data_IF_334940577844
#
_entry.id   IF_334940577844
#
_cell.length_a   1.000
_cell.length_b   1.000
_cell.length_c   1.000
_cell.angle_alpha   90.00
_cell.angle_beta   90.00
_cell.angle_gamma   90.00
#
_symmetry.space_group_name_H-M   'P 1'
#
loop_
_entity.id
_entity.type
_entity.pdbx_description
1 polymer ?
#
# COMPACT_ATOMS: atom_id res chain seq x y z
N UNK A 1 7.24 6.16 5.16
CA UNK A 1 5.79 6.28 5.45
C UNK A 1 6.02 6.77 6.99
N UNK A 2 6.52 6.68 7.80
CA UNK A 2 6.51 7.16 9.11
C UNK A 2 7.17 8.76 9.52
N UNK A 3 7.84 8.90 8.27
CA UNK A 3 8.14 10.21 8.86
C UNK A 3 7.17 11.34 8.61
N UNK A 4 6.07 11.34 7.70
CA UNK A 4 4.42 11.92 7.83
C UNK A 4 3.92 11.82 9.20
N UNK A 5 4.30 11.19 10.05
CA UNK A 5 3.49 10.97 11.21
C UNK A 5 3.80 12.37 12.31
N UNK A 6 2.50 13.39 12.07
CA UNK A 6 2.58 14.44 12.87
C UNK A 6 2.27 14.00 14.70
N UNK A 7 2.52 15.24 15.45
CA UNK A 7 2.28 15.07 16.88
C UNK A 7 1.12 14.75 16.76
N UNK A 8 -0.12 15.01 17.12
CA UNK A 8 -1.56 15.11 17.05
C UNK A 8 -1.79 12.94 16.21
N UNK A 9 -1.43 12.94 15.29
CA UNK A 9 -1.50 11.27 14.66
C UNK A 9 -0.76 10.36 16.18
N UNK A 10 0.39 11.16 16.41
CA UNK A 10 1.31 9.74 17.20
C UNK A 10 0.20 9.97 18.83
N UNK A 11 -0.56 10.90 18.99
CA UNK A 11 -1.55 10.95 20.07
C UNK A 11 -2.78 9.99 19.63
N UNK A 12 -3.33 9.88 18.92
CA UNK A 12 -4.24 9.08 17.86
C UNK A 12 -3.71 7.75 17.93
N UNK A 13 -2.76 7.51 17.47
CA UNK A 13 -2.32 6.30 17.34
C UNK A 13 -1.92 5.18 18.59
N UNK A 14 -1.51 6.21 19.93
CA UNK A 14 -1.54 6.26 21.63
C UNK A 14 -3.05 5.92 22.08
N UNK A 15 -4.24 6.54 21.52
CA UNK A 15 -5.05 6.30 21.88
C UNK A 15 -5.81 5.07 21.58
N UNK A 16 -5.16 4.66 20.24
CA UNK A 16 -6.01 3.75 19.65
C UNK A 16 -5.44 2.30 20.15
N UNK A 17 -3.88 2.71 20.31
CA UNK A 17 -3.59 1.36 21.39
C UNK A 17 -3.88 0.83 22.43
N UNK A 18 -4.37 2.37 23.35
CA UNK A 18 -4.72 2.27 24.61
C UNK A 18 -6.59 1.44 24.15
N UNK A 19 -6.83 1.60 23.36
CA UNK A 19 -8.18 0.89 23.20
C UNK A 19 -8.41 -0.87 22.83
N UNK A 20 -7.24 -0.43 22.07
CA UNK A 20 -6.86 -2.56 21.55
C UNK A 20 -6.56 -3.17 22.37
N UNK A 21 -5.48 -2.99 22.85
CA UNK A 21 -4.74 -3.25 24.03
C UNK A 21 -4.89 -2.76 26.22
N UNK A 22 -5.65 -2.16 26.03
CA UNK A 22 -6.02 -1.65 27.52
C UNK A 22 -5.23 -1.36 28.60
N UNK A 23 -5.46 -2.36 29.67
CA UNK A 23 -4.20 -1.98 30.23
C UNK A 23 -3.03 -3.06 30.25
N UNK A 24 -3.12 -3.56 29.19
CA UNK A 24 -2.47 -5.00 29.19
C UNK A 24 -1.12 -4.73 28.43
N UNK A 25 -1.46 -3.08 27.33
CA UNK A 25 -0.29 -2.04 26.94
C UNK A 25 1.34 -2.70 27.43
N UNK A 26 1.29 -2.22 28.72
CA UNK A 26 2.71 -2.25 29.64
C UNK A 26 3.15 -3.51 29.41
N UNK A 27 2.41 -4.50 29.48
CA UNK A 27 2.92 -5.89 29.78
C UNK A 27 3.70 -6.67 27.90
N UNK A 28 2.45 -6.19 26.97
CA UNK A 28 3.33 -6.38 25.51
C UNK A 28 4.48 -5.42 25.05
N UNK A 29 4.37 -4.33 25.76
CA UNK A 29 5.54 -3.55 25.49
C UNK A 29 6.87 -4.79 26.09
N UNK A 30 6.75 -4.91 27.34
CA UNK A 30 7.97 -6.01 28.19
C UNK A 30 7.82 -7.07 27.50
N UNK A 31 6.82 -7.77 26.89
CA UNK A 31 6.78 -9.06 26.21
C UNK A 31 7.90 -9.22 25.02
N UNK A 32 7.55 -7.89 24.50
CA UNK A 32 8.04 -7.17 22.75
C UNK A 32 9.93 -6.81 22.85
N UNK A 33 10.10 -6.31 24.46
CA UNK A 33 11.28 -5.84 24.48
C UNK A 33 11.66 -7.53 25.01
N UNK A 34 11.60 -8.34 25.53
CA UNK A 34 12.84 -9.35 25.94
C UNK A 34 12.79 -10.09 24.87
N UNK A 35 11.39 -10.26 23.72
CA UNK A 35 11.61 -11.21 23.07
C UNK A 35 12.85 -10.40 21.53
N UNK A 36 12.91 -9.11 21.24
CA UNK A 36 14.08 -8.48 21.00
C UNK A 36 15.39 -8.11 21.53
N UNK A 37 15.45 -8.39 23.03
CA UNK A 37 17.15 -8.73 23.73
C UNK A 37 17.16 -10.04 23.52
N UNK A 38 16.40 -11.02 23.19
CA UNK A 38 16.38 -12.21 23.10
C UNK A 38 17.00 -12.36 21.57
N UNK A 39 16.65 -11.90 20.80
CA UNK A 39 16.73 -12.04 19.14
C UNK A 39 18.19 -11.11 19.16
N UNK A 40 18.09 -10.00 19.75
CA UNK A 40 19.57 -9.47 19.85
C UNK A 40 21.03 -10.41 20.32
N UNK A 41 20.80 -11.01 21.42
CA UNK A 41 21.63 -12.29 22.14
C UNK A 41 21.73 -13.11 20.99
N UNK A 42 20.84 -13.32 20.66
CA UNK A 42 20.75 -14.89 19.59
C UNK A 42 22.05 -14.61 18.10
N UNK A 43 21.32 -12.63 17.70
CA UNK A 43 22.41 -12.47 16.61
C UNK A 43 23.63 -12.30 17.23
N UNK A 44 23.77 -11.90 18.87
CA UNK A 44 25.09 -11.64 18.97
C UNK A 44 25.97 -13.35 19.01
N UNK A 45 25.77 -13.58 19.46
CA UNK A 45 26.00 -15.36 19.73
C UNK A 45 26.57 -15.93 18.59
N UNK A 46 24.92 -16.12 17.86
CA UNK A 46 25.19 -17.13 15.91
C UNK A 46 26.29 -16.31 15.47
N UNK A 47 26.57 -14.68 15.64
CA UNK A 47 27.56 -14.18 15.07
C UNK A 47 28.57 -14.68 15.70
N UNK A 48 29.02 -14.63 16.69
CA UNK A 48 30.05 -15.66 17.68
C UNK A 48 30.68 -16.57 17.23
N UNK A 49 29.94 -17.18 16.97
CA UNK A 49 29.85 -18.90 17.44
C UNK A 49 30.18 -19.24 15.44
N UNK A 50 29.87 -18.50 14.66
CA UNK A 50 30.10 -18.02 13.11
C UNK A 50 31.45 -17.89 12.87
N UNK A 51 32.01 -16.76 13.44
CA UNK A 51 32.87 -16.12 13.60
C UNK A 51 34.33 -16.90 14.09
N UNK A 52 34.06 -17.60 15.50
CA UNK A 52 34.81 -18.72 15.96
C UNK A 52 34.87 -19.97 14.65
N UNK A 53 34.02 -20.48 13.96
CA UNK A 53 34.44 -21.64 13.48
C UNK A 53 34.36 -21.28 11.83
N UNK A 54 34.65 -20.44 11.53
CA UNK A 54 34.92 -19.86 9.82
C UNK A 54 36.51 -19.02 10.00
N UNK A 55 36.84 -18.69 11.51
CA UNK A 55 38.48 -18.68 11.34
C UNK A 55 38.87 -17.00 10.52
N UNK A 56 37.55 -16.51 10.08
CA UNK A 56 37.82 -15.40 9.53
C UNK A 56 37.41 -14.07 10.29
N UNK A 57 38.07 -13.20 10.70
CA UNK A 57 37.60 -11.94 11.01
C UNK A 57 36.89 -11.25 10.36
N UNK A 58 35.25 -11.72 10.55
CA UNK A 58 34.39 -10.13 10.09
C UNK A 58 34.45 -9.22 11.04
N UNK A 59 34.90 -8.35 11.43
CA UNK A 59 34.65 -7.21 12.12
C UNK A 59 33.62 -6.74 11.79
N UNK A 60 32.90 -6.42 12.66
CA UNK A 60 31.26 -6.26 13.02
C UNK A 60 30.93 -4.52 12.61
N UNK A 61 31.92 -3.79 12.36
CA UNK A 61 31.79 -2.32 12.57
C UNK A 61 31.21 -1.87 11.22
N UNK A 62 31.41 -2.51 10.16
CA UNK A 62 30.68 -1.83 8.77
C UNK A 62 30.07 -3.08 7.69
N UNK A 63 28.67 -3.10 8.83
CA UNK A 63 27.62 -3.84 7.64
C UNK A 63 26.61 -2.89 7.43
N UNK A 64 27.28 -1.75 6.85
CA UNK A 64 25.95 -1.40 6.39
C UNK A 64 24.96 -2.60 5.16
N UNK A 65 23.65 -2.93 5.63
CA UNK A 65 23.21 -4.21 5.07
C UNK A 65 23.22 -4.42 3.51
N UNK A 66 24.04 -3.30 2.52
CA UNK A 66 24.21 -2.83 1.20
C UNK A 66 25.29 -3.88 1.06
N UNK A 67 26.38 -3.58 2.21
CA UNK A 67 27.75 -4.14 1.99
C UNK A 67 27.89 -5.52 2.13
N UNK A 68 27.47 -6.30 3.01
CA UNK A 68 27.01 -8.03 3.43
C UNK A 68 26.73 -8.75 2.55
N UNK A 69 25.28 -8.11 1.55
CA UNK A 69 24.71 -8.55 0.90
C UNK A 69 25.80 -8.51 -0.54
N UNK A 70 26.86 -7.48 -0.60
CA UNK A 70 27.56 -7.78 -1.70
C UNK A 70 28.96 -8.15 -1.67
N UNK A 71 28.97 -9.11 -0.04
CA UNK A 71 30.39 -9.72 -0.32
C UNK A 71 30.17 -10.81 0.18
N UNK A 72 28.73 -11.45 0.42
CA UNK A 72 28.59 -12.93 1.07
C UNK A 72 27.56 -13.69 0.20
N UNK A 73 26.51 -12.62 -0.78
CA UNK A 73 25.82 -12.79 -1.55
C UNK A 73 26.73 -12.68 -3.41
N UNK A 74 27.75 -12.69 -3.35
CA UNK A 74 28.67 -12.12 -4.75
C UNK A 74 29.62 -12.62 -4.66
N UNK A 75 29.95 -14.03 -4.42
CA UNK A 75 30.75 -14.77 -4.94
C UNK A 75 30.71 -15.10 -6.34
N UNK A 76 31.95 -14.62 -7.23
CA UNK A 76 31.75 -14.52 -8.13
C UNK A 76 30.93 -15.25 -9.49
N UNK A 77 30.97 -16.58 -8.96
CA UNK A 77 30.47 -17.49 -9.81
C UNK A 77 28.90 -17.53 -10.17
N UNK A 78 28.15 -17.28 -9.06
CA UNK A 78 26.67 -17.13 -9.22
C UNK A 78 25.56 -15.85 -9.62
N UNK A 79 26.54 -14.80 -9.57
CA UNK A 79 25.87 -13.87 -9.91
C UNK A 79 25.30 -13.71 -11.68
N UNK A 80 25.84 -14.28 -12.26
CA UNK A 80 25.17 -14.25 -13.98
C UNK A 80 24.48 -15.30 -14.05
N UNK A 81 23.74 -15.93 -12.84
CA UNK A 81 22.71 -17.64 -13.44
C UNK A 81 21.68 -16.79 -12.58
N UNK A 82 21.71 -16.15 -10.98
CA UNK A 82 20.75 -15.45 -10.62
C UNK A 82 20.42 -14.10 -10.91
N UNK A 83 21.17 -13.65 -11.64
CA UNK A 83 20.96 -12.29 -11.82
C UNK A 83 19.86 -11.94 -12.83
N UNK A 84 19.99 -12.77 -14.06
CA UNK A 84 19.74 -13.05 -15.03
C UNK A 84 17.87 -13.13 -14.75
N UNK A 85 17.61 -14.25 -14.30
CA UNK A 85 16.09 -14.67 -13.45
C UNK A 85 15.44 -13.62 -12.83
N UNK A 86 16.15 -13.25 -11.79
CA UNK A 86 15.83 -11.54 -10.96
C UNK A 86 15.46 -10.71 -11.34
N UNK A 87 16.14 -10.07 -12.68
CA UNK A 87 15.96 -9.18 -13.63
C UNK A 87 14.69 -9.23 -14.24
N UNK A 88 14.85 -10.63 -14.89
CA UNK A 88 13.31 -10.79 -15.73
C UNK A 88 12.09 -10.90 -15.35
N UNK A 89 12.25 -11.57 -14.05
CA UNK A 89 11.00 -11.32 -12.54
C UNK A 89 10.42 -10.14 -12.54
N UNK A 90 11.59 -8.92 -12.44
CA UNK A 90 11.35 -7.99 -11.75
C UNK A 90 10.70 -6.80 -13.23
N UNK A 91 11.44 -7.07 -14.22
CA UNK A 91 10.76 -6.06 -15.58
C UNK A 91 9.71 -7.28 -16.53
N UNK A 92 9.28 -8.33 -15.88
CA UNK A 92 7.66 -9.11 -16.09
C UNK A 92 6.93 -8.06 -15.18
N UNK A 93 7.10 -8.09 -14.06
CA UNK A 93 6.40 -7.60 -12.94
C UNK A 93 5.67 -6.05 -13.18
N UNK A 94 7.02 -5.32 -13.76
CA UNK A 94 7.24 -4.09 -14.00
C UNK A 94 6.20 -3.73 -15.23
N UNK A 95 6.37 -4.75 -16.35
CA UNK A 95 5.37 -4.61 -17.40
C UNK A 95 4.16 -5.33 -17.07
N UNK A 96 4.02 -5.76 -16.39
CA UNK A 96 2.38 -6.25 -16.07
C UNK A 96 1.92 -4.82 -15.75
N UNK A 97 2.30 -4.32 -14.12
CA UNK A 97 2.11 -3.04 -13.54
C UNK A 97 1.48 -2.13 -14.63
N UNK A 98 2.12 -1.83 -15.51
CA UNK A 98 2.57 -0.81 -16.78
C UNK A 98 0.78 -1.16 -17.59
N UNK A 99 1.31 -2.15 -17.79
CA UNK A 99 -0.35 -3.13 -18.80
C UNK A 99 -1.34 -2.81 -17.61
N UNK A 100 -1.95 -3.13 -16.35
CA UNK A 100 -2.99 -2.78 -15.81
C UNK A 100 -3.35 -1.26 -15.48
N UNK A 101 -1.91 -0.52 -15.59
CA UNK A 101 -2.31 0.90 -15.34
C UNK A 101 -2.90 1.32 -16.50
N UNK A 102 -2.91 1.35 -17.67
CA UNK A 102 -3.13 1.68 -19.12
C UNK A 102 -4.68 1.23 -19.17
N UNK A 103 -4.73 -0.25 -18.78
CA UNK A 103 -5.87 -0.77 -19.22
C UNK A 103 -7.02 0.23 -18.43
N UNK A 104 -6.41 0.09 -16.89
CA UNK A 104 -7.20 0.99 -15.82
C UNK A 104 -7.56 2.77 -16.26
N UNK A 105 -6.58 3.43 -16.98
CA UNK A 105 -6.31 4.73 -17.66
C UNK A 105 -7.27 4.89 -19.01
N UNK A 106 -7.84 3.46 -19.53
CA UNK A 106 -8.50 3.49 -20.87
C UNK A 106 -10.32 3.23 -20.13
N UNK A 107 -10.18 2.42 -19.26
CA UNK A 107 -11.60 1.79 -19.02
C UNK A 107 -12.45 3.32 -18.04
N UNK A 108 -11.06 3.83 -17.46
CA UNK A 108 -11.21 5.38 -17.01
C UNK A 108 -11.61 6.39 -17.54
N UNK A 109 -11.38 6.62 -18.74
CA UNK A 109 -11.35 7.16 -20.03
C UNK A 109 -13.10 6.96 -20.89
N UNK A 110 -13.60 5.30 -20.90
CA UNK A 110 -14.77 5.45 -21.20
C UNK A 110 -15.84 5.48 -20.62
N UNK A 111 -14.82 5.01 -18.90
CA UNK A 111 -16.63 5.74 -17.98
C UNK A 111 -16.81 6.87 -17.72
N UNK A 112 -16.04 8.14 -18.11
CA UNK A 112 -15.76 9.40 -18.30
C UNK A 112 -16.49 9.79 -19.30
N UNK A 113 -16.58 9.06 -20.72
CA UNK A 113 -17.22 9.22 -21.98
C UNK A 113 -18.69 9.15 -21.90
N UNK A 114 -18.89 7.98 -20.83
CA UNK A 114 -20.55 7.33 -21.16
C UNK A 114 -20.45 8.54 -19.92
N UNK A 115 -20.21 9.12 -18.70
CA UNK A 115 -20.93 9.86 -17.79
C UNK A 115 -21.20 11.28 -18.49
N UNK A 116 -20.33 11.67 -19.46
CA UNK A 116 -20.72 12.86 -20.11
C UNK A 116 -21.43 13.05 -21.29
N UNK A 117 -21.92 11.18 -22.08
CA UNK A 117 -22.82 11.55 -22.47
C UNK A 117 -24.19 10.94 -22.34
N UNK A 118 -24.29 10.58 -20.51
CA UNK A 118 -25.47 10.40 -19.97
C UNK A 118 -25.71 12.35 -19.73
N UNK A 119 -24.49 12.83 -18.96
CA UNK A 119 -25.10 13.80 -18.82
C UNK A 119 -25.43 15.07 -19.90
N UNK A 120 -24.71 14.76 -20.95
CA UNK A 120 -25.39 15.52 -22.24
C UNK A 120 -26.63 15.08 -22.62
N UNK A 121 -27.19 14.12 -22.45
CA UNK A 121 -28.53 13.26 -22.58
C UNK A 121 -29.21 14.44 -21.32
N UNK A 122 -29.14 14.42 -20.35
CA UNK A 122 -29.61 14.87 -19.39
C UNK A 122 -30.08 16.34 -19.44
N UNK A 123 -29.21 17.34 -20.45
CA UNK A 123 -29.16 18.53 -20.92
C UNK A 123 -30.37 18.86 -22.04
N UNK A 124 -30.66 17.46 -22.78
CA UNK A 124 -31.04 18.10 -24.22
C UNK A 124 -33.06 17.85 -24.09
N UNK A 125 -33.61 17.92 -22.98
CA UNK A 125 -34.99 17.93 -22.75
C UNK A 125 -35.01 19.02 -22.04
N UNK A 126 -35.15 20.48 -22.96
CA UNK A 126 -35.76 21.52 -21.84
C UNK A 126 -36.49 22.16 -23.36
N UNK A 127 -37.57 22.00 -24.08
CA UNK A 127 -37.80 23.46 -25.06
C UNK A 127 -38.39 24.13 -24.20
N UNK A 128 -38.14 25.89 -24.38
CA UNK A 128 -37.93 27.09 -23.10
C UNK A 128 -39.68 27.25 -23.56
N UNK A 129 -40.42 26.84 -22.42
CA UNK A 129 -41.67 27.48 -22.14
C UNK A 129 -41.99 28.76 -21.49
N UNK A 130 -42.47 30.10 -22.74
CA UNK A 130 -42.17 31.15 -21.79
C UNK A 130 -43.79 31.20 -21.17
N UNK A 131 -44.16 31.69 -19.81
CA UNK A 131 -45.23 31.21 -19.46
C UNK A 131 -46.31 32.43 -19.64
N UNK A 132 -47.47 31.64 -19.78
CA UNK A 132 -48.81 31.89 -19.87
C UNK A 132 -49.82 32.07 -18.66
N UNK A 133 -50.27 33.12 -17.94
CA UNK A 133 -51.29 33.12 -16.61
C UNK A 133 -52.58 32.31 -17.10
N UNK A 134 -53.04 31.61 -15.93
CA UNK A 134 -54.30 31.37 -15.49
C UNK A 134 -55.09 30.06 -15.77
N UNK A 135 -55.29 29.19 -15.36
CA UNK A 135 -56.22 28.29 -14.63
C UNK A 135 -55.92 27.03 -14.12
N UNK A 136 -56.94 27.41 -13.03
CA UNK A 136 -56.66 25.87 -12.41
C UNK A 136 -58.20 25.08 -12.62
N UNK A 137 -57.87 23.60 -12.44
CA UNK A 137 -58.47 22.41 -12.04
C UNK A 137 -59.64 21.79 -13.46
N UNK A 138 -59.22 20.55 -13.47
CA UNK A 138 -60.07 19.64 -13.31
C UNK A 138 -58.92 18.04 -12.65
N UNK A 139 -59.55 17.61 -11.64
CA UNK A 139 -60.21 16.57 -11.46
C UNK A 139 -60.49 14.84 -12.37
N UNK A 140 -59.31 14.15 -11.50
CA UNK A 140 -59.94 12.45 -11.71
C UNK A 140 -60.89 11.73 -12.64
N UNK A 141 -61.15 10.89 -13.58
CA UNK A 141 -61.85 10.08 -13.83
C UNK A 141 -60.57 8.39 -13.47
N UNK A 142 -61.33 7.79 -12.46
CA UNK A 142 -60.55 6.69 -11.56
C UNK A 142 -61.15 5.39 -12.26
N UNK A 143 -61.64 5.01 -13.86
CA UNK A 143 -62.63 4.23 -14.02
C UNK A 143 -62.54 3.69 -15.67
N UNK A 144 -61.51 3.28 -15.77
CA UNK A 144 -61.18 2.05 -17.20
C UNK A 144 -60.71 0.89 -16.93
N UNK A 145 -61.38 -0.25 -16.83
CA UNK A 145 -60.98 -1.40 -16.36
C UNK A 145 -59.83 -2.51 -17.61
#
# INVERSE_FOLDING_TARGET
MFENLNWWEIGALLMLALLIFGERLPKVIGDGLRMLRGLRSMAQNATSDLSRELGTDIQLEDLHPKAFIRKHLLSEDDEQALRKPLQSLFDDVKQDLNGVKTELDGVRSHLDETAADLRGASRGSMPAETPPAGRPAQRFDLDAT
#
